data_IF_707197511842
#
_entry.id   IF_707197511842
#
_cell.length_a   1.000
_cell.length_b   1.000
_cell.length_c   1.000
_cell.angle_alpha   90.00
_cell.angle_beta   90.00
_cell.angle_gamma   90.00
#
_symmetry.space_group_name_H-M   'P 1'
#
loop_
_entity.id
_entity.type
_entity.pdbx_description
1 polymer ?
#
# COMPACT_ATOMS: atom_id res chain seq x y z
N UNK A 1 16.86 0.96 -1.07
CA UNK A 1 15.81 1.24 0.13
C UNK A 1 16.41 2.22 1.36
N UNK A 2 16.03 3.21 1.28
CA UNK A 2 16.04 4.18 2.27
C UNK A 2 16.33 3.84 3.92
N UNK A 3 17.14 3.49 4.17
CA UNK A 3 17.23 2.45 5.82
C UNK A 3 17.63 3.53 6.51
N UNK A 4 16.96 5.07 6.53
CA UNK A 4 17.73 6.26 7.55
C UNK A 4 16.79 7.54 7.36
N UNK A 5 15.94 7.63 6.77
CA UNK A 5 14.39 8.61 6.37
C UNK A 5 13.18 8.42 7.05
N UNK A 6 13.13 9.92 8.49
CA UNK A 6 11.93 9.32 8.99
C UNK A 6 11.10 9.27 8.01
N UNK A 7 9.91 8.66 8.76
CA UNK A 7 8.63 8.34 7.98
C UNK A 7 7.86 9.50 7.28
N UNK A 8 8.04 10.52 8.05
CA UNK A 8 7.09 11.62 6.97
C UNK A 8 8.36 12.43 5.92
N UNK A 9 9.56 11.94 5.93
CA UNK A 9 10.44 11.84 4.66
C UNK A 9 10.30 10.90 3.32
N UNK A 10 9.79 9.90 3.66
CA UNK A 10 9.71 8.27 3.02
C UNK A 10 8.72 9.11 1.48
N UNK A 11 9.23 8.57 0.46
CA UNK A 11 8.14 9.08 -0.43
C UNK A 11 6.85 7.97 -0.85
N UNK A 12 5.97 8.39 -1.12
CA UNK A 12 4.99 7.53 -1.35
C UNK A 12 4.60 7.20 -2.92
N UNK A 13 5.02 7.35 -3.38
CA UNK A 13 4.95 7.39 -5.06
C UNK A 13 6.81 7.52 -5.56
N UNK A 14 6.59 6.70 -6.68
CA UNK A 14 7.77 6.67 -7.12
C UNK A 14 7.70 6.34 -8.62
N UNK A 15 8.59 6.98 -9.83
CA UNK A 15 7.93 6.67 -11.19
C UNK A 15 9.96 5.98 -11.90
N UNK A 16 9.69 4.77 -12.51
CA UNK A 16 11.33 4.42 -12.91
C UNK A 16 10.97 5.14 -14.29
N UNK A 17 12.35 5.44 -14.41
CA UNK A 17 13.55 5.74 -15.42
C UNK A 17 14.41 5.29 -16.28
N UNK A 18 14.61 4.96 -17.08
CA UNK A 18 15.66 4.06 -17.93
C UNK A 18 16.62 5.09 -17.43
N UNK A 19 16.53 6.18 -18.25
CA UNK A 19 17.61 7.76 -17.60
C UNK A 19 16.63 8.91 -17.48
N UNK A 20 17.66 9.98 -16.66
CA UNK A 20 17.30 10.78 -16.08
C UNK A 20 16.89 11.42 -17.65
N UNK A 21 15.14 12.23 -17.73
CA UNK A 21 15.25 13.22 -19.04
C UNK A 21 16.08 14.25 -18.73
N UNK A 22 16.55 15.00 -19.61
CA UNK A 22 17.30 16.12 -19.77
C UNK A 22 16.88 17.10 -20.64
N UNK A 23 16.79 18.72 -20.62
CA UNK A 23 16.54 19.61 -21.02
C UNK A 23 17.60 19.88 -22.38
N UNK A 24 17.32 20.16 -23.67
CA UNK A 24 18.77 20.85 -24.23
C UNK A 24 19.84 21.50 -23.81
N UNK A 25 19.92 21.93 -22.54
CA UNK A 25 21.41 22.65 -22.13
C UNK A 25 21.48 21.75 -20.85
N UNK A 26 21.30 20.38 -20.94
CA UNK A 26 21.52 18.95 -20.19
C UNK A 26 21.17 18.98 -18.71
N UNK A 27 20.24 20.11 -18.14
CA UNK A 27 20.03 19.90 -16.92
C UNK A 27 18.75 19.17 -16.43
N UNK A 28 18.26 18.46 -15.90
CA UNK A 28 16.96 17.79 -15.37
C UNK A 28 15.61 18.12 -15.58
N UNK A 29 15.22 17.65 -16.82
CA UNK A 29 13.91 18.08 -17.16
C UNK A 29 12.62 17.41 -16.35
N UNK A 30 12.05 18.12 -15.30
CA UNK A 30 11.00 17.72 -14.06
C UNK A 30 9.69 17.39 -15.03
N UNK A 31 9.81 17.87 -15.85
CA UNK A 31 8.03 17.90 -17.02
C UNK A 31 8.03 17.13 -17.81
N UNK A 32 9.32 16.20 -18.02
CA UNK A 32 9.68 15.13 -18.86
C UNK A 32 9.17 13.75 -18.65
N UNK A 33 9.66 13.97 -16.81
CA UNK A 33 9.38 12.76 -15.69
C UNK A 33 7.83 12.41 -15.79
N UNK A 34 7.75 11.33 -16.28
CA UNK A 34 6.78 10.01 -16.42
C UNK A 34 5.69 10.28 -14.65
N UNK A 35 4.56 9.94 -14.91
CA UNK A 35 3.57 9.65 -13.93
C UNK A 35 3.95 9.05 -12.68
N UNK A 36 4.11 9.40 -11.46
CA UNK A 36 4.73 8.61 -10.22
C UNK A 36 3.42 7.60 -9.70
N UNK A 37 3.44 6.88 -9.66
CA UNK A 37 2.49 5.93 -8.80
C UNK A 37 3.07 5.19 -7.52
N UNK A 38 2.06 4.80 -6.64
CA UNK A 38 2.20 3.96 -5.13
C UNK A 38 3.60 2.95 -5.28
N UNK A 39 4.47 2.78 -4.87
CA UNK A 39 5.83 1.83 -5.10
C UNK A 39 4.69 0.35 -5.32
N UNK A 40 3.77 0.05 -4.43
CA UNK A 40 3.04 -0.99 -4.83
C UNK A 40 2.25 -1.61 -6.90
N UNK A 41 1.72 -0.17 -7.11
CA UNK A 41 2.13 -0.48 -8.63
C UNK A 41 2.68 -0.41 -9.40
N UNK A 42 3.74 -0.10 -8.83
CA UNK A 42 5.62 0.08 -9.72
C UNK A 42 6.11 -1.84 -9.40
N UNK A 43 5.81 -2.67 -9.00
CA UNK A 43 6.79 -3.64 -8.35
C UNK A 43 5.79 -5.15 -8.43
N UNK A 44 5.83 -5.61 -10.21
CA UNK A 44 5.15 -6.48 -10.24
C UNK A 44 6.06 -7.91 -10.32
N UNK A 45 7.07 -7.67 -8.90
CA UNK A 45 7.69 -8.93 -8.72
C UNK A 45 6.95 -9.45 -7.08
N UNK A 46 5.83 -8.94 -6.94
CA UNK A 46 5.18 -8.93 -5.45
C UNK A 46 3.63 -9.48 -5.67
N UNK A 47 3.30 -8.79 -6.85
CA UNK A 47 1.50 -9.39 -6.95
C UNK A 47 1.37 -10.49 -6.76
N UNK A 48 0.31 -10.65 -5.97
CA UNK A 48 0.27 -12.13 -5.20
C UNK A 48 -1.39 -11.57 -4.94
N UNK A 49 -1.96 -12.20 -5.14
CA UNK A 49 -3.80 -12.14 -5.33
C UNK A 49 -3.81 -12.92 -4.05
N UNK A 50 -5.53 -12.46 -3.57
CA UNK A 50 -5.74 -13.64 -2.23
C UNK A 50 -5.98 -15.01 -2.17
N UNK A 51 -5.45 -15.78 -1.48
CA UNK A 51 -5.83 -17.20 -1.31
C UNK A 51 -6.82 -17.22 -0.69
N UNK A 52 -7.36 -17.07 0.34
CA UNK A 52 -8.63 -17.16 1.37
C UNK A 52 -9.41 -16.41 1.23
N UNK A 53 -10.51 -16.56 1.45
CA UNK A 53 -12.02 -15.74 2.03
C UNK A 53 -12.00 -14.79 2.29
N UNK A 54 -10.71 -14.87 3.64
CA UNK A 54 -10.62 -13.31 4.53
C UNK A 54 -9.61 -12.36 4.06
N UNK A 55 -8.74 -13.20 3.19
CA UNK A 55 -7.65 -12.39 2.48
C UNK A 55 -8.34 -11.51 0.96
N UNK A 56 -9.23 -11.84 0.73
CA UNK A 56 -10.26 -11.31 -0.42
C UNK A 56 -10.87 -10.13 0.22
N UNK A 57 -11.96 -10.55 1.22
CA UNK A 57 -12.16 -9.30 1.74
C UNK A 57 -11.52 -8.48 2.28
N UNK A 58 -10.12 -8.39 3.01
CA UNK A 58 -9.37 -7.79 3.27
C UNK A 58 -8.61 -6.72 2.32
N UNK A 59 -8.26 -7.69 1.27
CA UNK A 59 -7.76 -6.91 -0.29
C UNK A 59 -9.37 -5.85 -0.48
N UNK A 60 -10.02 -6.00 -0.61
CA UNK A 60 -10.91 -4.98 -1.33
C UNK A 60 -11.69 -4.01 -0.10
N UNK A 61 -11.46 -4.19 1.16
CA UNK A 61 -11.08 -2.80 2.27
C UNK A 61 -9.65 -2.16 2.07
N UNK A 62 -8.82 -2.63 1.97
CA UNK A 62 -7.74 -2.26 1.38
C UNK A 62 -7.81 -0.96 0.27
N UNK A 63 -8.46 -1.61 -0.87
CA UNK A 63 -8.86 -1.06 -2.39
C UNK A 63 -9.83 0.14 -2.21
N UNK A 64 -10.48 -0.34 -1.72
CA UNK A 64 -11.78 0.81 -0.87
C UNK A 64 -11.20 1.96 0.16
N UNK A 65 -10.46 1.53 1.16
CA UNK A 65 -9.74 2.78 1.82
C UNK A 65 -9.15 3.86 0.75
N UNK A 66 -7.73 2.99 -0.08
CA UNK A 66 -6.63 3.93 -0.67
C UNK A 66 -7.46 4.35 -1.91
N UNK A 67 -8.54 4.10 -2.40
CA UNK A 67 -9.67 4.49 -3.59
C UNK A 67 -8.43 4.14 -4.87
N UNK A 68 -8.30 3.03 -4.58
CA UNK A 68 -7.43 2.04 -5.42
C UNK A 68 -8.38 0.72 -6.42
N UNK A 69 -8.19 0.59 -7.85
CA UNK A 69 -8.74 -0.54 -7.74
C UNK A 69 -9.00 -2.05 -6.84
N UNK A 70 -9.58 -2.95 -7.37
CA UNK A 70 -9.19 -4.31 -6.67
C UNK A 70 -8.08 -4.98 -6.92
N UNK A 71 -7.97 -5.05 -8.36
CA UNK A 71 -6.76 -6.11 -8.77
C UNK A 71 -5.70 -5.17 -8.54
N UNK A 72 -5.53 -3.11 -8.56
CA UNK A 72 -4.19 -2.97 -7.97
C UNK A 72 -3.71 -3.31 -6.52
N UNK A 73 -4.28 -4.40 -5.39
CA UNK A 73 -4.52 -4.05 -4.19
C UNK A 73 -3.35 -5.88 -3.99
N UNK A 74 -2.48 -6.27 -4.14
CA UNK A 74 -1.92 -7.92 -3.82
C UNK A 74 -2.09 -8.03 -2.61
N UNK A 75 -2.21 -9.04 -2.19
CA UNK A 75 -2.65 -9.18 -0.79
C UNK A 75 -1.03 -9.63 0.40
N UNK A 76 -0.04 -9.69 -0.33
CA UNK A 76 1.25 -9.28 0.08
C UNK A 76 1.33 -7.89 0.47
N UNK A 77 0.59 -6.76 -0.58
CA UNK A 77 1.44 -5.21 -0.50
C UNK A 77 1.43 -4.94 0.45
N UNK A 78 1.88 -4.13 1.52
CA UNK A 78 2.56 -3.38 2.36
C UNK A 78 1.60 -1.88 2.32
N UNK A 79 0.67 -1.82 3.23
CA UNK A 79 0.19 -0.87 3.48
C UNK A 79 0.14 0.85 2.92
N UNK A 80 1.33 1.14 3.70
CA UNK A 80 2.34 2.44 3.22
C UNK A 80 2.90 2.56 1.83
N UNK A 81 3.55 1.26 1.37
CA UNK A 81 4.11 1.38 0.20
C UNK A 81 2.93 1.33 -0.82
N UNK A 82 1.41 1.37 -0.51
CA UNK A 82 0.36 1.31 -1.72
C UNK A 82 -0.83 2.81 -1.50
N UNK A 83 0.32 3.85 -0.30
CA UNK A 83 -0.25 5.07 -0.23
C UNK A 83 -0.48 5.02 1.35
N UNK A 84 -0.79 4.57 2.00
CA UNK A 84 -1.25 4.19 3.42
C UNK A 84 -0.71 5.47 4.01
N UNK A 85 -1.83 5.89 4.54
CA UNK A 85 -1.56 6.75 5.98
C UNK A 85 -2.13 6.85 6.90
N UNK A 86 -2.44 7.92 7.83
CA UNK A 86 -2.87 7.75 9.18
C UNK A 86 -4.72 7.62 9.21
N UNK A 87 -4.86 8.57 8.25
CA UNK A 87 -6.95 9.01 7.74
C UNK A 87 -6.97 7.82 7.16
N UNK A 88 -6.23 6.95 6.05
CA UNK A 88 -6.43 6.26 5.22
C UNK A 88 -6.88 4.99 6.02
N UNK A 89 -5.63 4.89 7.67
CA UNK A 89 -5.88 3.72 8.60
C UNK A 89 -6.63 3.91 9.19
N UNK A 90 -7.17 5.18 9.61
CA UNK A 90 -8.42 5.10 10.36
C UNK A 90 -9.78 4.72 9.79
N UNK A 91 -10.11 4.67 8.28
CA UNK A 91 -11.03 4.31 7.47
C UNK A 91 -11.02 2.84 7.47
N UNK A 92 -10.08 2.44 6.85
CA UNK A 92 -9.13 1.13 6.54
C UNK A 92 -9.82 0.31 8.10
N UNK A 93 -9.30 0.59 9.08
CA UNK A 93 -9.41 -0.12 10.80
C UNK A 93 -11.26 -0.24 10.76
N UNK A 94 -12.22 1.11 9.99
CA UNK A 94 -13.28 1.28 10.21
C UNK A 94 -13.98 0.13 9.53
N UNK A 95 -13.74 -0.19 8.31
CA UNK A 95 -14.10 -1.07 7.63
C UNK A 95 -14.01 -2.55 8.08
N UNK A 96 -12.79 -2.79 8.59
CA UNK A 96 -11.85 -4.29 9.10
C UNK A 96 -13.07 -4.23 10.94
N UNK A 97 -13.54 -3.69 11.35
CA UNK A 97 -14.30 -3.45 12.27
C UNK A 97 -15.83 -3.55 12.43
N UNK A 98 -16.29 -3.09 11.27
CA UNK A 98 -17.64 -3.57 10.99
C UNK A 98 -17.84 -4.71 10.27
N UNK A 99 -17.01 -5.29 9.86
CA UNK A 99 -16.79 -6.79 9.49
C UNK A 99 -16.68 -7.73 10.35
N UNK A 100 -15.43 -7.41 11.33
CA UNK A 100 -14.96 -8.45 11.85
C UNK A 100 -14.79 -7.76 13.37
N UNK A 101 -15.39 -6.93 13.95
CA UNK A 101 -15.51 -6.37 15.34
C UNK A 101 -14.53 -5.80 15.59
N UNK A 102 -14.24 -5.34 16.72
CA UNK A 102 -12.79 -4.59 17.45
C UNK A 102 -11.63 -5.52 17.45
N UNK A 103 -10.90 -6.39 16.09
CA UNK A 103 -9.99 -7.44 17.10
C UNK A 103 -9.15 -6.75 16.39
N UNK A 104 -8.87 -5.79 15.46
CA UNK A 104 -7.69 -4.84 14.50
C UNK A 104 -7.69 -3.78 14.82
N UNK A 105 -6.36 -2.99 16.20
CA UNK A 105 -6.04 -1.98 16.13
C UNK A 105 -4.91 -0.94 15.39
N UNK A 106 -4.97 -0.09 15.64
CA UNK A 106 -4.24 0.89 15.02
C UNK A 106 -2.44 0.47 15.31
N UNK A 107 -2.46 0.15 16.17
CA UNK A 107 -1.10 -0.55 16.64
C UNK A 107 -0.58 -1.84 15.72
N UNK A 108 -1.77 -2.90 15.45
CA UNK A 108 -2.02 -4.30 14.49
C UNK A 108 -1.29 -4.00 13.13
N UNK A 109 -2.43 -2.75 12.41
CA UNK A 109 -2.30 -2.72 11.02
C UNK A 109 -0.36 -2.13 11.14
N UNK A 110 -0.20 -1.05 11.54
CA UNK A 110 1.30 -0.69 11.09
C UNK A 110 2.31 -1.71 11.63
N UNK A 111 1.93 -3.15 12.39
CA UNK A 111 2.69 -3.98 12.70
C UNK A 111 2.24 -5.24 11.75
N UNK A 112 1.17 -5.55 11.20
CA UNK A 112 1.02 -6.63 10.11
C UNK A 112 1.19 -6.09 8.69
N UNK A 113 0.72 -4.93 7.90
CA UNK A 113 1.26 -3.83 7.49
C UNK A 113 0.58 -4.62 6.01
N UNK A 114 0.14 -5.94 5.71
CA UNK A 114 -0.29 -6.73 4.54
C UNK A 114 -1.85 -7.17 4.97
N UNK A 115 -2.83 -6.96 3.82
CA UNK A 115 -3.50 -7.96 3.61
C UNK A 115 -3.28 -9.45 4.69
N UNK A 116 -2.54 -9.96 4.06
CA UNK A 116 -1.97 -11.88 4.62
C UNK A 116 -2.32 -11.34 5.85
N UNK A 117 -1.14 -10.60 6.15
CA UNK A 117 -1.31 -10.87 7.51
C UNK A 117 -2.14 -10.28 8.81
N UNK A 118 -3.17 -9.50 8.39
CA UNK A 118 -4.03 -8.85 9.03
C UNK A 118 -5.50 -10.26 8.79
N UNK A 119 -5.77 -10.57 7.81
CA UNK A 119 -6.76 -11.49 7.43
C UNK A 119 -6.31 -13.37 8.29
N UNK A 120 -4.81 -13.64 8.71
CA UNK A 120 -4.10 -14.55 9.30
C UNK A 120 -4.84 -14.17 10.78
N UNK A 121 -4.37 -12.70 11.03
CA UNK A 121 -4.60 -12.40 12.72
C UNK A 121 -5.80 -12.79 13.00
N UNK A 122 -7.05 -12.02 12.11
CA UNK A 122 -8.56 -12.36 12.05
C UNK A 122 -8.93 -13.65 12.09
N UNK A 123 -8.71 -14.69 11.49
CA UNK A 123 -8.84 -16.06 11.44
C UNK A 123 -8.23 -16.53 13.06
N UNK A 124 -7.20 -16.08 13.44
CA UNK A 124 -6.46 -16.74 14.41
C UNK A 124 -7.52 -15.97 15.76
N UNK A 125 -8.40 -14.98 15.86
CA UNK A 125 -8.65 -14.06 16.91
C UNK A 125 -10.35 -14.05 16.86
N UNK A 126 -10.74 -15.02 15.82
CA UNK A 126 -12.44 -14.80 15.38
C UNK A 126 -13.50 -15.71 16.36
#
# INVERSE_FOLDING_TARGET
>A
AGAGLPDFLRPTHYAQVDSIPLTVNGKADTKALPEAKPLGALTTAGERGPETGTETVVCEFFAEALDLDDDEVSAVGDFVSLGGHSMVAVRLIGLLRREYGPVITIRDLFTLRTPEAIARHLDENS
#
